data_IF_219496858889
#
_entry.id   IF_219496858889
#
_cell.length_a   1.000
_cell.length_b   1.000
_cell.length_c   1.000
_cell.angle_alpha   90.00
_cell.angle_beta   90.00
_cell.angle_gamma   90.00
#
_symmetry.space_group_name_H-M   'P 1'
#
loop_
_entity.id
_entity.type
_entity.pdbx_description
1 polymer ?
#
# COMPACT_ATOMS: atom_id res chain seq x y z
N UNK A 1 19.33 -34.89 -30.38
CA UNK A 1 19.02 -35.92 -29.52
C UNK A 1 19.19 -34.82 -27.81
N UNK A 2 19.62 -33.86 -27.98
CA UNK A 2 19.67 -33.44 -26.13
C UNK A 2 18.80 -32.08 -25.94
N UNK A 3 18.31 -31.51 -26.63
CA UNK A 3 17.58 -30.07 -26.44
C UNK A 3 16.27 -30.37 -26.02
N UNK A 4 15.77 -31.26 -26.42
CA UNK A 4 14.83 -31.51 -25.73
C UNK A 4 14.35 -32.15 -24.25
N UNK A 5 15.37 -32.94 -24.29
CA UNK A 5 15.91 -33.27 -22.61
C UNK A 5 16.16 -32.59 -22.14
N UNK A 6 16.47 -31.44 -22.28
CA UNK A 6 17.38 -30.41 -21.63
C UNK A 6 16.14 -29.80 -21.08
N UNK A 7 15.13 -29.21 -22.22
CA UNK A 7 13.50 -28.42 -21.96
C UNK A 7 12.61 -29.30 -20.84
N UNK A 8 12.92 -30.76 -21.03
CA UNK A 8 11.76 -31.37 -20.54
C UNK A 8 12.49 -31.40 -18.86
N UNK A 9 13.39 -31.13 -18.59
CA UNK A 9 13.79 -31.15 -17.29
C UNK A 9 13.58 -29.59 -16.62
N UNK A 10 14.10 -28.66 -17.21
CA UNK A 10 13.61 -27.29 -17.22
C UNK A 10 11.62 -27.12 -16.79
N UNK A 11 11.17 -27.71 -17.52
CA UNK A 11 9.94 -27.90 -17.34
C UNK A 11 10.20 -28.46 -15.81
N UNK A 12 10.28 -29.83 -15.80
CA UNK A 12 10.27 -30.83 -14.33
C UNK A 12 10.81 -29.24 -13.02
N UNK A 13 11.61 -29.05 -12.94
CA UNK A 13 12.63 -28.24 -11.91
C UNK A 13 10.97 -26.66 -12.11
N UNK A 14 10.52 -26.32 -13.08
CA UNK A 14 9.49 -24.96 -13.00
C UNK A 14 8.09 -25.03 -12.16
N UNK A 15 7.92 -26.86 -12.68
CA UNK A 15 6.85 -27.54 -12.01
C UNK A 15 6.46 -27.76 -10.71
N UNK A 16 8.10 -28.64 -10.42
CA UNK A 16 8.23 -28.95 -9.08
C UNK A 16 8.50 -27.37 -7.63
N UNK A 17 8.69 -26.14 -8.80
CA UNK A 17 9.29 -24.94 -7.90
C UNK A 17 7.29 -24.72 -7.64
N UNK A 18 6.55 -24.47 -8.62
CA UNK A 18 5.16 -24.02 -8.49
C UNK A 18 4.57 -24.81 -7.61
N UNK A 19 5.05 -26.08 -7.44
CA UNK A 19 4.36 -26.76 -6.28
C UNK A 19 4.74 -26.35 -4.89
N UNK A 20 5.90 -26.04 -4.81
CA UNK A 20 6.56 -25.92 -3.59
C UNK A 20 6.03 -24.21 -2.99
N UNK A 21 6.33 -23.65 -3.70
CA UNK A 21 5.44 -22.13 -3.86
C UNK A 21 3.94 -21.77 -3.57
N UNK A 22 3.19 -22.50 -3.63
CA UNK A 22 1.60 -22.71 -3.50
C UNK A 22 1.83 -23.02 -2.55
N UNK A 23 2.53 -24.78 -1.54
CA UNK A 23 2.34 -25.12 -0.19
C UNK A 23 2.85 -23.94 0.68
N UNK A 24 3.99 -23.73 0.21
CA UNK A 24 4.65 -22.08 1.22
C UNK A 24 3.43 -21.45 1.11
N UNK A 25 3.11 -20.94 0.14
CA UNK A 25 2.11 -19.79 0.51
C UNK A 25 0.54 -20.27 1.00
N UNK A 26 0.23 -21.97 0.87
CA UNK A 26 -0.86 -21.84 1.62
C UNK A 26 -0.93 -22.06 2.96
N UNK A 27 0.70 -22.55 3.69
CA UNK A 27 1.25 -22.92 5.04
C UNK A 27 0.71 -21.66 5.71
N UNK A 28 -0.04 -21.59 6.48
CA UNK A 28 -0.57 -20.75 7.77
C UNK A 28 0.43 -20.99 8.77
N UNK A 29 1.08 -21.56 9.21
CA UNK A 29 2.20 -21.79 10.10
C UNK A 29 3.38 -20.57 9.81
N UNK A 30 3.54 -20.72 8.61
CA UNK A 30 4.38 -19.09 8.25
C UNK A 30 4.17 -17.94 8.33
N UNK A 31 5.18 -17.08 8.49
CA UNK A 31 4.65 -15.46 8.86
C UNK A 31 4.57 -14.95 7.23
N UNK A 32 2.84 -14.34 7.35
CA UNK A 32 2.44 -13.33 6.09
C UNK A 32 3.24 -13.22 5.22
N UNK A 33 4.31 -12.42 5.46
CA UNK A 33 5.69 -11.80 5.14
C UNK A 33 6.00 -13.34 3.69
N UNK A 34 6.46 -14.23 4.17
CA UNK A 34 6.78 -15.49 3.77
C UNK A 34 5.81 -16.16 2.98
N UNK A 35 4.84 -16.33 3.20
CA UNK A 35 3.56 -16.64 2.08
C UNK A 35 3.16 -15.71 1.00
N UNK A 36 3.14 -14.70 1.44
CA UNK A 36 2.98 -13.48 0.08
C UNK A 36 4.24 -13.33 -0.59
N UNK A 37 5.14 -13.69 -0.54
CA UNK A 37 6.83 -14.14 -1.19
C UNK A 37 7.00 -15.22 -1.93
N UNK A 38 6.24 -16.57 -1.62
CA UNK A 38 5.36 -17.70 -1.97
C UNK A 38 4.84 -17.44 -3.36
N UNK A 39 3.96 -16.72 -2.95
CA UNK A 39 2.77 -16.60 -3.76
C UNK A 39 3.10 -15.78 -4.89
N UNK A 40 3.98 -14.43 -4.80
CA UNK A 40 5.03 -13.63 -5.69
C UNK A 40 5.94 -14.67 -6.53
N UNK A 41 6.90 -16.06 -6.14
CA UNK A 41 7.51 -16.32 -6.17
C UNK A 41 6.93 -17.59 -7.54
N UNK A 42 5.37 -18.03 -7.02
CA UNK A 42 4.24 -19.14 -7.50
C UNK A 42 4.44 -18.13 -9.71
N UNK A 43 4.12 -16.45 -8.63
CA UNK A 43 3.61 -16.22 -10.06
C UNK A 43 4.24 -15.38 -11.31
N UNK A 44 5.55 -15.61 -11.14
CA UNK A 44 6.78 -16.06 -11.54
C UNK A 44 7.49 -16.71 -12.36
N UNK A 45 6.59 -18.45 -11.79
CA UNK A 45 7.17 -19.37 -12.99
C UNK A 45 6.22 -19.21 -13.97
N UNK A 46 6.86 -19.62 -15.24
CA UNK A 46 5.81 -19.86 -16.26
C UNK A 46 4.72 -20.46 -16.16
N UNK A 47 3.49 -20.13 -16.90
CA UNK A 47 2.07 -21.15 -16.52
C UNK A 47 1.90 -21.12 -15.38
N UNK A 48 2.28 -20.38 -14.24
CA UNK A 48 1.51 -20.75 -13.29
C UNK A 48 1.19 -18.61 -12.35
N UNK A 49 1.35 -18.11 -13.47
CA UNK A 49 1.07 -16.37 -13.10
C UNK A 49 0.17 -16.41 -12.48
N UNK A 50 -1.14 -17.02 -12.91
CA UNK A 50 -2.14 -16.92 -12.38
C UNK A 50 -2.88 -17.79 -11.28
N UNK A 51 -2.16 -18.92 -10.92
CA UNK A 51 -2.14 -18.85 -9.42
C UNK A 51 -1.58 -18.56 -8.17
N UNK A 52 -0.37 -17.67 -9.01
CA UNK A 52 0.31 -16.67 -8.11
C UNK A 52 -0.61 -15.33 -7.80
N UNK A 53 -1.34 -15.13 -8.54
CA UNK A 53 -1.96 -13.83 -8.78
C UNK A 53 -3.28 -14.00 -7.60
N UNK A 54 -4.10 -15.04 -7.96
CA UNK A 54 -5.29 -15.42 -7.34
C UNK A 54 -4.72 -15.42 -5.44
N UNK A 55 -3.22 -15.83 -5.18
CA UNK A 55 -3.14 -15.64 -3.93
C UNK A 55 -2.79 -14.13 -3.33
N UNK A 56 -2.25 -13.68 -4.46
CA UNK A 56 -1.92 -11.96 -3.70
C UNK A 56 -2.95 -11.53 -3.81
N UNK A 57 -3.98 -11.34 -4.20
CA UNK A 57 -5.83 -11.36 -4.36
C UNK A 57 -6.37 -11.41 -2.83
N UNK A 58 -6.33 -13.02 -2.72
CA UNK A 58 -6.69 -13.69 -1.52
C UNK A 58 -5.45 -12.31 -0.01
N UNK A 59 -4.45 -12.18 0.02
CA UNK A 59 -4.07 -11.85 0.84
C UNK A 59 -3.84 -10.36 0.64
N UNK A 60 -4.64 -9.81 -0.24
CA UNK A 60 -4.57 -8.30 -0.18
C UNK A 60 -6.25 -7.74 0.62
N UNK A 61 -7.12 -9.00 0.57
CA UNK A 61 -8.63 -8.72 0.65
C UNK A 61 -8.51 -9.90 2.72
N UNK A 62 -7.38 -10.49 2.89
CA UNK A 62 -7.69 -11.38 3.98
C UNK A 62 -7.72 -10.48 5.48
N UNK A 63 -8.51 -9.81 6.32
CA UNK A 63 -8.71 -9.19 7.13
C UNK A 63 -8.10 -9.80 8.20
N UNK A 64 -7.40 -10.75 8.52
CA UNK A 64 -6.85 -11.29 9.56
C UNK A 64 -5.13 -10.49 9.43
N UNK A 65 -4.91 -10.51 8.17
CA UNK A 65 -3.60 -9.41 7.85
C UNK A 65 -3.39 -8.43 8.26
N UNK A 66 -2.30 -7.73 8.91
CA UNK A 66 -2.37 -6.04 9.15
C UNK A 66 -2.36 -5.23 7.53
N UNK A 67 -2.35 -4.11 7.89
CA UNK A 67 -2.63 -3.07 6.61
C UNK A 67 -1.19 -3.13 5.80
N UNK A 68 0.10 -3.16 6.73
CA UNK A 68 1.11 -3.48 5.87
C UNK A 68 1.51 -4.74 4.85
N UNK A 69 1.00 -5.93 5.47
CA UNK A 69 1.00 -6.86 4.69
C UNK A 69 0.02 -7.40 3.31
N UNK A 70 -1.20 -6.92 3.77
CA UNK A 70 -2.36 -6.72 2.79
C UNK A 70 -1.57 -5.35 1.69
N UNK A 71 -1.02 -4.28 2.01
CA UNK A 71 -0.41 -3.65 0.93
C UNK A 71 0.55 -4.23 0.14
N UNK A 72 1.38 -4.76 0.70
CA UNK A 72 2.45 -5.91 0.19
C UNK A 72 2.10 -6.73 -0.96
N UNK A 73 0.82 -7.33 -0.56
CA UNK A 73 0.12 -8.38 -1.28
C UNK A 73 -0.09 -7.38 -2.66
N UNK A 74 -1.16 -6.14 -2.39
CA UNK A 74 -1.47 -5.60 -3.51
C UNK A 74 -0.32 -4.66 -4.41
N UNK A 75 0.76 -4.45 -3.61
CA UNK A 75 1.86 -4.17 -4.39
C UNK A 75 2.28 -4.69 -5.64
N UNK A 76 2.74 -5.81 -4.85
CA UNK A 76 3.47 -7.51 -5.76
C UNK A 76 2.27 -7.80 -6.65
N UNK A 77 0.72 -7.81 -7.05
CA UNK A 77 -0.04 -7.92 -7.79
C UNK A 77 0.01 -6.30 -8.91
N UNK A 78 -0.22 -5.36 -8.46
CA UNK A 78 0.35 -4.54 -9.10
C UNK A 78 1.64 -4.31 -10.29
N UNK A 79 2.65 -4.58 -9.43
CA UNK A 79 3.94 -5.36 -10.49
C UNK A 79 3.95 -5.95 -11.33
N UNK A 80 2.97 -6.87 -11.32
CA UNK A 80 2.53 -8.24 -12.01
C UNK A 80 1.49 -7.69 -13.19
N UNK A 81 1.09 -6.63 -13.07
CA UNK A 81 -0.04 -6.13 -14.41
C UNK A 81 0.48 -5.28 -15.01
N UNK A 82 1.91 -5.10 -15.34
CA UNK A 82 2.88 -4.32 -16.24
C UNK A 82 2.87 -5.32 -17.83
N UNK A 83 2.23 -6.15 -17.61
CA UNK A 83 2.47 -7.20 -18.89
C UNK A 83 0.77 -7.78 -19.24
N UNK A 84 -0.12 -7.16 -19.72
CA UNK A 84 -1.09 -7.44 -20.63
C UNK A 84 -2.31 -8.26 -20.04
N UNK A 85 -3.43 -7.76 -19.49
CA UNK A 85 -4.65 -8.56 -20.09
C UNK A 85 -5.24 -9.62 -18.79
N UNK A 86 -5.48 -9.12 -17.48
CA UNK A 86 -6.33 -10.12 -17.19
C UNK A 86 -7.15 -9.59 -15.74
N UNK A 87 -8.29 -8.54 -16.21
CA UNK A 87 -8.90 -8.30 -14.98
C UNK A 87 -10.04 -9.18 -14.33
N UNK A 88 -9.52 -9.63 -13.13
CA UNK A 88 -10.66 -10.31 -12.54
C UNK A 88 -12.29 -9.46 -12.42
N UNK A 89 -12.81 -9.37 -12.47
CA UNK A 89 -14.54 -8.90 -12.35
C UNK A 89 -14.31 -8.39 -11.09
N UNK A 90 -14.11 -7.03 -10.64
CA UNK A 90 -14.03 -6.35 -9.20
C UNK A 90 -15.75 -6.53 -9.14
N UNK A 91 -16.49 -7.12 -8.61
CA UNK A 91 -17.28 -6.67 -8.03
C UNK A 91 -17.73 -5.35 -7.41
N UNK A 92 -17.86 -4.21 -8.07
CA UNK A 92 -18.37 -3.41 -7.25
C UNK A 92 -19.08 -3.68 -5.71
N UNK A 93 -18.90 -3.70 -4.64
CA UNK A 93 -18.69 -2.82 -3.37
C UNK A 93 -17.84 -2.67 -2.61
N UNK A 94 -17.62 -1.09 -2.61
CA UNK A 94 -17.18 -0.52 -1.68
C UNK A 94 -15.76 0.05 -1.55
N UNK A 95 -15.55 0.31 -2.86
CA UNK A 95 -14.06 0.71 -2.93
C UNK A 95 -13.95 2.57 -3.51
N UNK A 96 -14.29 3.60 -2.99
CA UNK A 96 -14.23 5.40 -3.39
C UNK A 96 -12.80 5.07 -2.85
N UNK A 97 -11.84 5.54 -4.39
CA UNK A 97 -10.16 6.03 -3.99
C UNK A 97 -11.04 7.48 -4.02
N UNK A 98 -10.23 7.77 -2.58
CA UNK A 98 -10.23 9.67 -2.56
C UNK A 98 -9.55 10.26 -4.07
N UNK A 99 -10.31 10.65 -4.76
CA UNK A 99 -9.83 11.27 -5.68
C UNK A 99 -9.49 13.11 -4.94
N UNK A 100 -8.01 13.31 -5.18
CA UNK A 100 -7.11 14.92 -5.24
C UNK A 100 -7.69 14.75 -6.99
N UNK A 101 -8.74 16.02 -6.96
CA UNK A 101 -8.44 16.84 -7.95
C UNK A 101 -8.59 18.41 -7.72
N UNK A 102 -6.95 18.99 -8.17
CA UNK A 102 -7.28 20.09 -8.35
C UNK A 102 -8.27 21.14 -7.85
N UNK A 103 -7.82 22.42 -7.40
CA UNK A 103 -8.14 23.63 -7.71
C UNK A 103 -9.31 24.10 -8.34
N UNK A 104 -10.26 24.75 -7.08
CA UNK A 104 -10.80 26.28 -6.96
C UNK A 104 -12.35 26.67 -7.74
N UNK A 105 -13.06 27.54 -7.31
CA UNK A 105 -13.07 28.48 -6.15
C UNK A 105 -13.66 28.23 -4.88
N UNK A 106 -12.73 28.80 -4.19
CA UNK A 106 -13.70 29.37 -2.60
C UNK A 106 -15.37 30.02 -2.98
N UNK A 107 -16.54 29.36 -2.55
CA UNK A 107 -17.63 29.70 -2.63
C UNK A 107 -17.84 31.01 -1.77
N UNK A 108 -18.07 32.19 -1.47
CA UNK A 108 -17.81 33.31 -0.62
C UNK A 108 -18.90 32.83 0.39
N UNK A 109 -18.33 32.19 1.82
CA UNK A 109 -18.89 32.40 2.68
C UNK A 109 -19.26 33.98 3.63
N UNK A 110 -20.28 34.51 3.11
CA UNK A 110 -20.60 35.69 3.72
C UNK A 110 -21.06 35.23 5.31
N UNK A 111 -19.81 35.94 6.07
CA UNK A 111 -20.24 35.93 7.28
C UNK A 111 -21.19 36.47 8.06
N UNK A 112 -22.18 36.07 8.65
CA UNK A 112 -23.65 36.38 8.97
C UNK A 112 -23.43 38.01 9.92
N UNK A 113 -24.18 38.79 9.44
CA UNK A 113 -23.53 40.11 10.40
C UNK A 113 -23.61 39.97 11.57
N UNK A 114 -22.28 41.12 12.17
CA UNK A 114 -22.56 40.74 13.92
C UNK A 114 -23.51 41.21 14.75
N UNK A 115 -24.15 40.11 15.57
CA UNK A 115 -25.47 41.10 16.01
C UNK A 115 -24.96 41.56 17.28
N UNK A 116 -24.94 43.33 17.64
CA UNK A 116 -24.36 43.93 18.31
C UNK A 116 -25.58 43.59 19.41
N UNK A 117 -25.18 43.07 20.16
CA UNK A 117 -25.57 41.97 21.26
C UNK A 117 -24.78 41.04 22.07
N UNK A 118 -24.22 42.12 23.75
CA UNK A 118 -23.82 41.82 24.94
C UNK A 118 -23.28 40.52 24.99
N UNK A 119 -21.54 40.85 24.86
CA UNK A 119 -20.94 39.83 25.78
C UNK A 119 -19.63 40.20 25.92
N UNK A 120 -19.31 40.16 27.26
CA UNK A 120 -17.53 41.02 27.22
C UNK A 120 -16.94 39.64 26.70
N UNK A 121 -15.89 39.92 26.00
CA UNK A 121 -14.84 39.03 25.81
C UNK A 121 -14.16 37.98 26.68
N UNK A 122 -13.46 36.97 26.57
CA UNK A 122 -13.41 35.82 27.44
C UNK A 122 -11.87 36.22 27.93
N UNK A 123 -11.37 36.74 28.95
CA UNK A 123 -10.16 36.76 29.78
C UNK A 123 -9.36 35.61 29.44
N UNK A 124 -8.10 35.95 28.46
CA UNK A 124 -7.16 35.03 28.29
C UNK A 124 -6.74 34.26 26.70
N UNK A 125 -7.06 35.11 25.82
CA UNK A 125 -5.65 34.91 24.41
C UNK A 125 -5.48 36.16 24.50
N UNK A 126 -4.30 36.62 25.48
CA UNK A 126 -3.32 37.84 25.59
C UNK A 126 -1.96 36.65 24.49
N UNK A 127 -1.85 37.22 23.13
CA UNK A 127 -0.30 37.22 22.52
C UNK A 127 0.69 36.62 23.49
N UNK A 128 0.49 35.54 23.38
CA UNK A 128 1.87 34.39 23.70
C UNK A 128 3.08 35.00 23.36
N UNK A 129 3.68 35.92 23.63
CA UNK A 129 5.05 36.56 23.85
C UNK A 129 5.88 35.17 23.82
N UNK A 130 6.46 34.86 23.07
CA UNK A 130 7.53 34.18 22.97
C UNK A 130 8.78 35.06 23.60
N UNK A 131 9.63 34.24 24.91
CA UNK A 131 10.76 35.50 24.88
C UNK A 131 11.79 34.90 24.51
N UNK A 132 12.31 36.02 23.82
CA UNK A 132 13.79 36.42 22.73
C UNK A 132 15.13 35.35 24.09
N UNK A 133 15.76 34.53 22.68
CA UNK A 133 16.32 33.54 23.63
C UNK A 133 17.57 33.98 24.33
N UNK A 134 18.53 33.67 25.36
CA UNK A 134 19.76 34.45 26.03
C UNK A 134 20.65 34.86 24.97
N UNK A 135 21.56 35.37 25.17
CA UNK A 135 22.21 36.05 24.37
C UNK A 135 23.56 34.75 24.00
N UNK A 136 24.09 34.61 22.85
CA UNK A 136 25.36 33.56 22.74
C UNK A 136 26.44 33.91 23.15
N UNK A 137 26.93 33.21 24.53
CA UNK A 137 28.45 33.60 25.00
C UNK A 137 29.28 32.73 24.13
N UNK A 138 29.59 32.73 22.54
CA UNK A 138 30.58 31.74 21.83
C UNK A 138 31.72 32.73 21.34
N UNK A 139 32.50 32.69 21.85
CA UNK A 139 33.70 33.20 21.19
C UNK A 139 34.11 32.67 19.89
N UNK A 140 34.05 33.43 18.63
CA UNK A 140 34.86 32.97 17.51
C UNK A 140 36.06 33.00 17.71
N UNK A 141 36.86 32.13 17.49
CA UNK A 141 38.40 32.35 17.87
C UNK A 141 38.58 31.86 16.05
N UNK A 142 39.46 32.45 15.96
CA UNK A 142 40.22 32.75 14.51
C UNK A 142 41.10 31.71 14.55
#
# INVERSE_FOLDING_TARGET
MNAARELARVQAYRERAARLYAQLADDATLQAFARVDAARGLARVEGHRDAGADRLIAFAQDTTLNALQRVDAARELAGMEGHGKRVPRLRHHGYSPCRSTEGAPLGEHEKPPPDPGQGKPPSGNADGQVPPPPPSSGKHKK
#
